data_IF_280639507223
#
_entry.id   IF_280639507223
#
_cell.length_a   1.000
_cell.length_b   1.000
_cell.length_c   1.000
_cell.angle_alpha   90.00
_cell.angle_beta   90.00
_cell.angle_gamma   90.00
#
_symmetry.space_group_name_H-M   'P 1'
#
loop_
_entity.id
_entity.type
_entity.pdbx_description
1 polymer ?
#
# COMPACT_ATOMS: atom_id res chain seq x y z
N UNK A 1 -38.45 6.37 6.91
CA UNK A 1 -38.02 5.57 5.79
C UNK A 1 -36.91 4.21 6.38
N UNK A 2 -37.41 3.18 6.10
CA UNK A 2 -36.77 1.88 6.74
C UNK A 2 -35.18 2.04 5.98
N UNK A 3 -34.15 1.91 6.80
CA UNK A 3 -32.60 1.42 6.64
C UNK A 3 -32.15 0.75 5.84
N UNK A 4 -32.16 0.10 4.99
CA UNK A 4 -31.80 -0.79 3.98
C UNK A 4 -30.42 -1.18 5.12
N UNK A 5 -31.10 -3.10 5.40
CA UNK A 5 -29.71 -3.93 5.80
C UNK A 5 -28.25 -4.02 5.38
N UNK A 6 -27.24 -3.69 5.67
CA UNK A 6 -25.66 -3.75 5.14
C UNK A 6 -25.66 -4.99 5.11
N UNK A 7 -25.44 -5.80 3.53
CA UNK A 7 -24.97 -6.76 2.90
C UNK A 7 -24.22 -7.44 3.97
N UNK A 8 -24.61 -8.98 4.46
CA UNK A 8 -23.96 -9.41 4.62
C UNK A 8 -22.98 -10.14 3.95
N UNK A 9 -21.55 -9.48 3.99
CA UNK A 9 -20.38 -10.32 3.37
C UNK A 9 -20.43 -11.85 3.73
N UNK A 10 -20.66 -12.50 2.79
CA UNK A 10 -19.52 -13.98 3.32
C UNK A 10 -18.38 -14.06 3.35
N UNK A 11 -17.81 -14.96 4.65
CA UNK A 11 -16.57 -14.37 5.00
C UNK A 11 -15.93 -15.80 5.08
N UNK A 12 -16.03 -17.14 3.97
CA UNK A 12 -15.72 -17.97 4.05
C UNK A 12 -13.76 -17.74 3.18
N UNK A 13 -13.23 -18.02 4.81
CA UNK A 13 -11.80 -17.76 4.47
C UNK A 13 -11.34 -18.42 3.29
N UNK A 14 -10.90 -18.18 1.89
CA UNK A 14 -10.12 -18.68 0.72
C UNK A 14 -8.66 -18.54 0.63
N UNK A 15 -7.55 -19.19 1.05
CA UNK A 15 -6.37 -19.30 0.93
C UNK A 15 -6.00 -18.27 -0.66
N UNK A 16 -4.69 -17.38 0.28
CA UNK A 16 -4.24 -16.18 -0.40
C UNK A 16 -3.45 -17.13 -1.68
N UNK A 17 -3.30 -18.50 -2.00
CA UNK A 17 -2.87 -19.00 -3.35
C UNK A 17 -4.09 -19.36 -4.06
N UNK A 18 -4.92 -20.06 -3.74
CA UNK A 18 -6.52 -20.12 -4.04
C UNK A 18 -7.11 -18.78 -4.74
N UNK A 19 -7.41 -18.27 -3.85
CA UNK A 19 -7.87 -16.45 -4.52
C UNK A 19 -6.78 -16.08 -6.03
N UNK A 20 -5.35 -16.61 -5.86
CA UNK A 20 -4.51 -16.06 -6.63
C UNK A 20 -5.12 -17.34 -8.01
N UNK A 21 -5.24 -18.35 -7.46
CA UNK A 21 -5.26 -19.11 -8.83
C UNK A 21 -6.72 -18.76 -9.59
N UNK A 22 -7.76 -18.33 -8.81
CA UNK A 22 -9.07 -17.95 -9.21
C UNK A 22 -8.47 -16.84 -10.36
N UNK A 23 -7.82 -15.81 -9.44
CA UNK A 23 -7.24 -14.46 -10.57
C UNK A 23 -6.25 -14.40 -11.39
N UNK A 24 -5.94 -15.91 -11.50
CA UNK A 24 -4.72 -16.01 -12.82
C UNK A 24 -5.92 -16.69 -13.95
N UNK A 25 -7.11 -17.22 -13.22
CA UNK A 25 -7.76 -18.65 -14.71
C UNK A 25 -9.09 -17.33 -14.82
N UNK A 26 -9.52 -16.29 -14.06
CA UNK A 26 -10.52 -15.20 -14.81
C UNK A 26 -9.90 -13.65 -15.03
N UNK A 27 -10.22 -13.37 -16.55
CA UNK A 27 -10.10 -12.02 -16.88
C UNK A 27 -10.04 -10.80 -15.45
N UNK A 28 -10.18 -11.25 -14.20
CA UNK A 28 -10.65 -9.86 -12.94
C UNK A 28 -8.75 -9.35 -12.85
N UNK A 29 -8.91 -8.28 -12.62
CA UNK A 29 -7.65 -7.54 -12.24
C UNK A 29 -7.78 -7.74 -10.45
N UNK A 30 -6.93 -8.31 -9.94
CA UNK A 30 -7.11 -8.48 -8.66
C UNK A 30 -6.86 -7.13 -7.92
N UNK A 31 -8.17 -7.50 -6.87
CA UNK A 31 -8.22 -6.21 -5.94
C UNK A 31 -7.13 -5.91 -4.99
N UNK A 32 -6.32 -4.22 -4.73
CA UNK A 32 -5.87 -3.95 -4.03
C UNK A 32 -6.02 -3.55 -2.56
N UNK A 33 -5.49 -3.85 -2.05
CA UNK A 33 -5.59 -3.32 -0.24
C UNK A 33 -4.44 -2.65 -0.45
N UNK A 34 -5.34 -1.28 0.13
CA UNK A 34 -4.06 0.40 0.28
C UNK A 34 -4.63 0.94 1.11
N UNK A 35 -3.16 0.76 2.08
CA UNK A 35 -3.34 1.21 3.32
C UNK A 35 -2.73 2.81 3.90
N UNK A 36 -3.51 3.62 4.00
CA UNK A 36 -2.49 4.86 4.41
C UNK A 36 -2.78 5.18 6.04
N UNK A 37 -2.02 5.84 6.68
CA UNK A 37 -2.79 6.05 8.33
C UNK A 37 -2.30 7.87 8.13
N UNK A 38 -2.56 8.29 7.57
CA UNK A 38 -2.95 9.63 7.11
C UNK A 38 -2.46 10.19 5.79
N UNK A 39 -3.93 10.31 5.03
CA UNK A 39 -3.94 10.45 4.21
C UNK A 39 -4.51 12.02 3.80
N UNK A 40 -3.36 12.83 4.08
CA UNK A 40 -3.45 14.17 4.48
C UNK A 40 -2.46 15.05 3.48
N UNK A 41 -2.45 16.00 2.68
CA UNK A 41 -2.08 17.13 2.29
C UNK A 41 -1.40 16.20 0.80
N UNK A 42 -0.19 16.34 0.82
CA UNK A 42 0.64 15.52 -0.22
C UNK A 42 0.63 14.10 -0.64
N UNK A 43 0.26 13.67 0.29
CA UNK A 43 -0.11 12.17 0.38
C UNK A 43 -1.56 11.86 -0.14
N UNK A 44 -2.74 12.73 0.19
CA UNK A 44 -3.72 12.91 -0.32
C UNK A 44 -3.58 12.68 -2.22
N UNK A 45 -3.16 14.38 -2.25
CA UNK A 45 -3.05 15.01 -3.83
C UNK A 45 -2.56 13.56 -4.51
N UNK A 46 -1.47 12.72 -4.44
CA UNK A 46 -0.91 11.79 -4.77
C UNK A 46 -1.42 10.47 -5.07
N UNK A 47 -2.92 10.67 -4.05
CA UNK A 47 -3.68 9.35 -4.06
C UNK A 47 -4.86 9.58 -5.18
N UNK A 48 -5.38 11.06 -5.25
CA UNK A 48 -6.33 11.31 -6.03
C UNK A 48 -5.97 11.15 -7.36
N UNK A 49 -4.89 11.62 -7.92
CA UNK A 49 -4.30 12.06 -9.14
C UNK A 49 -4.32 10.47 -9.63
N UNK A 50 -3.41 9.85 -9.13
CA UNK A 50 -3.08 8.37 -9.62
C UNK A 50 -4.05 7.06 -9.68
N UNK A 51 -4.63 6.83 -8.61
CA UNK A 51 -5.60 6.24 -7.87
C UNK A 51 -7.21 6.17 -8.99
N UNK A 52 -7.09 7.26 -9.42
CA UNK A 52 -8.15 7.72 -10.48
C UNK A 52 -8.08 7.30 -11.84
N UNK A 53 -6.78 7.42 -12.40
CA UNK A 53 -5.99 6.99 -13.57
C UNK A 53 -6.18 5.65 -13.45
N UNK A 54 -5.46 4.80 -12.06
CA UNK A 54 -5.64 3.56 -12.25
C UNK A 54 -7.19 2.74 -12.58
N UNK A 55 -7.97 3.55 -11.51
CA UNK A 55 -9.57 2.96 -11.25
C UNK A 55 -9.99 2.79 -12.61
N UNK A 56 -9.95 3.82 -13.77
CA UNK A 56 -10.13 3.95 -14.92
C UNK A 56 -9.15 3.24 -16.10
N UNK A 57 -7.94 2.82 -15.43
CA UNK A 57 -7.74 2.09 -15.73
C UNK A 57 -8.50 -0.01 -15.56
N UNK A 58 -9.03 0.17 -14.98
CA UNK A 58 -9.97 -1.02 -14.61
C UNK A 58 -9.43 -1.91 -13.22
N UNK A 59 -8.08 -0.86 -12.23
CA UNK A 59 -7.98 -1.43 -11.29
C UNK A 59 -8.95 -1.32 -10.47
N UNK A 60 -9.10 -2.50 -8.58
CA UNK A 60 -9.81 -1.76 -7.76
C UNK A 60 -9.12 -2.31 -6.63
N UNK A 61 -9.91 -1.03 -5.71
CA UNK A 61 -9.31 -0.50 -4.67
C UNK A 61 -10.03 -0.52 -3.01
N UNK A 62 -9.52 -1.15 -2.06
CA UNK A 62 -9.97 -0.35 -0.98
C UNK A 62 -8.78 0.40 -0.10
N UNK A 63 -9.12 1.00 0.43
CA UNK A 63 -8.69 1.91 0.98
C UNK A 63 -8.54 1.49 2.80
N UNK A 64 -7.80 1.68 3.40
CA UNK A 64 -7.70 1.15 5.25
C UNK A 64 -7.39 2.71 5.86
N UNK A 65 -7.73 3.35 6.44
CA UNK A 65 -7.11 4.60 6.95
C UNK A 65 -7.78 5.17 8.38
N UNK A 66 -7.45 6.03 9.06
CA UNK A 66 -7.87 5.87 10.64
C UNK A 66 -9.41 6.23 10.43
N UNK A 67 -10.23 6.01 10.99
CA UNK A 67 -11.57 6.37 11.06
C UNK A 67 -11.33 7.94 11.59
N UNK A 68 -12.10 9.36 10.93
CA UNK A 68 -11.86 11.09 10.83
C UNK A 68 -12.16 11.39 9.65
N UNK A 69 -11.74 12.78 9.94
CA UNK A 69 -12.36 13.90 8.76
C UNK A 69 -11.21 13.43 7.61
N UNK A 70 -9.96 13.19 8.08
CA UNK A 70 -9.03 12.84 6.90
C UNK A 70 -9.39 11.66 6.16
N UNK A 71 -10.14 10.56 6.49
CA UNK A 71 -10.57 9.24 5.81
C UNK A 71 -11.69 9.78 4.64
N UNK A 72 -12.59 10.92 5.18
CA UNK A 72 -13.64 10.63 4.96
C UNK A 72 -13.68 11.97 3.39
N UNK A 73 -12.87 13.16 3.52
CA UNK A 73 -11.79 14.07 2.93
C UNK A 73 -11.35 13.09 2.02
N UNK A 74 -10.52 12.13 1.98
CA UNK A 74 -10.15 11.56 0.71
C UNK A 74 -11.61 10.92 -0.10
N UNK A 75 -12.14 10.47 0.47
CA UNK A 75 -13.12 9.46 0.27
C UNK A 75 -14.61 10.21 -0.95
N UNK A 76 -14.49 11.84 -0.10
CA UNK A 76 -15.43 12.58 -1.03
C UNK A 76 -14.80 12.74 -2.27
N UNK A 77 -12.84 12.76 -2.21
CA UNK A 77 -12.75 13.22 -3.49
C UNK A 77 -12.20 12.16 -4.28
N UNK A 78 -12.87 11.07 -4.13
CA UNK A 78 -13.01 10.32 -4.94
C UNK A 78 -14.53 10.14 -5.55
N UNK A 79 -15.28 10.88 -5.05
CA UNK A 79 -16.90 11.07 -5.17
C UNK A 79 -17.11 10.42 -6.61
N UNK A 80 -17.85 9.38 -7.17
CA UNK A 80 -18.24 8.91 -8.58
C UNK A 80 -17.46 8.04 -9.31
N UNK A 81 -15.80 7.79 -8.59
CA UNK A 81 -14.95 7.18 -9.30
C UNK A 81 -15.41 5.49 -8.56
N UNK A 82 -15.99 4.47 -9.60
CA UNK A 82 -15.86 3.46 -9.12
C UNK A 82 -14.31 2.32 -9.26
N UNK A 83 -15.06 1.31 -8.53
CA UNK A 83 -14.34 0.16 -8.30
C UNK A 83 -13.44 0.83 -6.86
N UNK A 84 -13.38 1.60 -5.96
CA UNK A 84 -13.17 2.00 -5.03
C UNK A 84 -13.89 1.76 -3.82
N UNK A 85 -13.32 1.21 -2.65
CA UNK A 85 -14.05 0.62 -1.00
C UNK A 85 -13.18 1.71 -0.04
N UNK A 86 -13.75 1.85 1.14
CA UNK A 86 -13.18 2.62 2.35
C UNK A 86 -13.38 1.85 2.96
N UNK A 87 -12.59 1.44 4.62
CA UNK A 87 -12.88 0.92 5.22
C UNK A 87 -11.66 1.56 6.70
N UNK A 88 -12.80 2.28 7.39
CA UNK A 88 -11.94 3.00 8.57
C UNK A 88 -11.68 1.99 9.77
N UNK A 89 -10.65 2.45 9.98
CA UNK A 89 -9.74 1.39 11.14
C UNK A 89 -10.03 2.21 12.42
N UNK A 90 -10.41 1.41 13.33
CA UNK A 90 -11.14 2.66 15.15
C UNK A 90 -9.89 3.56 15.53
N UNK A 91 -10.26 4.20 15.89
CA UNK A 91 -9.43 5.34 16.59
C UNK A 91 -9.91 5.26 17.85
N UNK A 92 -8.97 4.99 18.78
CA UNK A 92 -9.58 5.17 20.44
C UNK A 92 -8.59 5.74 21.35
N UNK A 93 -8.75 7.49 21.14
CA UNK A 93 -7.99 8.17 22.49
C UNK A 93 -6.75 8.63 21.14
N UNK A 94 -5.47 7.63 21.41
CA UNK A 94 -4.30 7.88 20.82
C UNK A 94 -4.24 6.58 19.75
N UNK A 95 -4.56 5.69 20.15
CA UNK A 95 -4.12 4.30 19.61
C UNK A 95 -5.76 4.18 18.33
N UNK A 96 -4.47 3.67 17.03
CA UNK A 96 -5.06 3.71 15.97
C UNK A 96 -5.04 1.55 15.96
N UNK A 97 -6.34 1.01 16.09
CA UNK A 97 -6.23 -0.29 15.47
C UNK A 97 -6.53 -0.66 14.19
N UNK A 98 -5.15 -0.41 13.23
CA UNK A 98 -4.54 -0.02 11.74
C UNK A 98 -4.18 -1.26 11.48
N UNK A 99 -3.46 -1.96 12.37
CA UNK A 99 -2.82 -3.52 11.98
C UNK A 99 -4.18 -4.53 12.02
N UNK A 100 -4.74 -4.39 13.41
CA UNK A 100 -5.73 -5.71 13.64
C UNK A 100 -7.20 -5.25 12.14
N UNK A 101 -7.20 -4.53 11.51
CA UNK A 101 -7.83 -4.07 10.79
C UNK A 101 -7.50 -4.60 9.38
N UNK A 102 -6.22 -4.32 8.77
CA UNK A 102 -5.76 -4.72 7.49
C UNK A 102 -5.92 -6.28 7.89
N UNK A 103 -5.47 -7.05 8.83
CA UNK A 103 -4.93 -8.45 9.28
C UNK A 103 -6.37 -8.65 8.68
N UNK A 104 -7.54 -8.47 9.21
CA UNK A 104 -8.90 -9.01 9.15
C UNK A 104 -9.04 -8.76 7.58
N UNK A 105 -9.09 -7.88 6.61
CA UNK A 105 -8.88 -8.06 5.51
C UNK A 105 -8.08 -8.66 4.23
N UNK A 106 -7.06 -8.85 4.91
CA UNK A 106 -6.35 -9.85 4.54
C UNK A 106 -6.61 -11.31 4.41
N UNK A 107 -6.71 -11.38 5.50
CA UNK A 107 -7.56 -12.78 5.87
C UNK A 107 -8.83 -13.30 5.18
N UNK A 108 -9.65 -12.33 4.19
CA UNK A 108 -10.80 -12.75 3.50
C UNK A 108 -10.09 -13.12 2.34
N UNK A 109 -9.29 -13.27 2.04
CA UNK A 109 -8.43 -13.67 0.72
C UNK A 109 -8.58 -13.31 -0.47
N UNK A 110 -9.39 -11.62 -0.59
CA UNK A 110 -9.98 -11.12 -1.69
C UNK A 110 -8.86 -10.38 -2.10
N UNK A 111 -7.75 -10.04 -1.47
CA UNK A 111 -6.77 -8.80 -2.16
C UNK A 111 -5.39 -9.79 -2.43
N UNK A 112 -5.14 -9.72 -4.02
CA UNK A 112 -3.51 -9.66 -4.70
C UNK A 112 -2.80 -9.24 -4.23
N UNK A 113 -2.70 -8.15 -3.75
CA UNK A 113 -1.55 -6.65 -3.46
C UNK A 113 -1.75 -6.07 -2.36
N UNK A 114 -1.00 -5.43 -1.08
CA UNK A 114 -1.02 -4.99 -0.20
C UNK A 114 -0.51 -3.95 -0.81
N UNK A 115 -0.86 -2.60 -1.04
CA UNK A 115 0.08 -1.02 -0.78
C UNK A 115 0.07 -0.19 0.10
N UNK A 116 0.94 -0.21 1.01
CA UNK A 116 0.83 1.00 1.74
C UNK A 116 1.42 2.17 1.55
N UNK A 117 1.51 3.41 2.11
CA UNK A 117 1.80 4.78 1.86
C UNK A 117 2.15 5.08 3.09
N UNK A 118 3.56 5.37 3.04
CA UNK A 118 4.29 6.24 4.47
C UNK A 118 4.65 4.86 5.63
N UNK A 119 6.02 5.51 6.25
CA UNK A 119 6.52 4.60 7.02
C UNK A 119 5.46 3.35 7.93
N UNK A 120 4.53 4.73 9.10
CA UNK A 120 4.02 3.95 9.91
C UNK A 120 2.77 3.16 9.04
N UNK A 121 2.51 3.19 7.93
CA UNK A 121 1.45 2.08 7.19
C UNK A 121 2.34 1.38 6.89
N UNK A 122 3.61 0.96 6.38
CA UNK A 122 4.29 0.28 6.10
C UNK A 122 4.39 -1.00 6.87
N UNK A 123 4.80 -0.50 8.38
CA UNK A 123 5.41 -1.17 9.49
C UNK A 123 3.68 -1.93 10.06
N UNK A 124 2.25 -1.87 10.41
CA UNK A 124 1.42 -1.89 10.55
C UNK A 124 0.90 -2.99 9.22
N UNK A 125 0.92 -3.05 7.91
CA UNK A 125 1.15 -3.36 6.86
C UNK A 125 2.04 -4.86 6.75
N UNK A 126 3.24 -4.75 6.92
CA UNK A 126 4.17 -5.73 7.31
C UNK A 126 3.85 -6.90 8.56
N UNK A 127 3.43 -6.16 9.66
CA UNK A 127 3.20 -6.74 10.70
C UNK A 127 1.71 -7.85 10.49
N UNK A 128 0.85 -6.92 9.78
CA UNK A 128 -0.92 -7.91 9.42
C UNK A 128 -0.43 -8.63 8.02
N UNK A 129 0.55 -8.69 7.05
CA UNK A 129 0.20 -9.80 6.35
C UNK A 129 1.72 -10.65 6.58
N UNK A 130 2.03 -10.57 8.07
CA UNK A 130 2.86 -11.62 8.64
C UNK A 130 2.25 -13.52 8.62
N UNK A 131 2.61 -14.24 7.71
CA UNK A 131 1.79 -15.40 7.12
C UNK A 131 0.69 -15.74 7.01
N UNK A 132 0.26 -14.39 5.73
CA UNK A 132 -1.00 -14.38 4.81
C UNK A 132 -0.01 -14.35 4.00
N UNK A 133 1.13 -13.33 3.48
CA UNK A 133 1.81 -13.79 2.23
C UNK A 133 1.40 -13.14 0.91
N UNK A 134 0.62 -12.13 1.17
CA UNK A 134 0.30 -11.25 0.05
C UNK A 134 1.78 -10.23 -0.68
N UNK A 135 1.46 -10.18 -1.47
CA UNK A 135 2.69 -8.94 -2.19
C UNK A 135 2.29 -7.97 -1.70
N UNK A 136 3.96 -7.14 -0.92
CA UNK A 136 3.52 -5.89 -0.31
C UNK A 136 4.57 -4.55 -0.79
N UNK A 137 3.49 -4.09 -1.46
CA UNK A 137 4.17 -2.20 -2.15
C UNK A 137 4.37 -1.72 -1.35
N UNK A 138 5.53 -0.91 -0.95
CA UNK A 138 5.48 0.44 -0.10
C UNK A 138 5.74 1.44 -0.63
N UNK A 139 4.64 2.93 -0.91
CA UNK A 139 5.63 3.94 -1.23
C UNK A 139 5.68 4.46 -0.10
N UNK A 140 7.02 5.40 0.03
CA UNK A 140 7.27 6.28 1.29
C UNK A 140 7.86 7.53 0.13
N UNK A 141 6.32 8.49 0.69
CA UNK A 141 6.44 10.02 0.55
C UNK A 141 7.22 11.43 1.50
N UNK A 142 8.20 10.76 2.53
CA UNK A 142 9.16 11.53 2.53
C UNK A 142 10.56 10.59 3.05
N UNK A 143 11.90 11.19 2.76
CA UNK A 143 13.18 10.97 3.27
C UNK A 143 12.92 10.72 4.83
N UNK A 144 13.99 9.63 5.15
CA UNK A 144 14.24 9.16 6.51
C UNK A 144 14.69 10.15 6.77
N UNK A 145 14.77 10.98 8.04
CA UNK A 145 15.03 12.03 9.27
C UNK A 145 15.87 11.09 10.97
N UNK A 146 16.76 11.84 10.94
CA UNK A 146 17.37 10.98 12.15
C UNK A 146 16.56 11.35 13.65
N UNK A 147 16.41 12.65 13.33
CA UNK A 147 14.69 12.86 14.99
C UNK A 147 13.68 12.07 14.45
N UNK A 148 13.60 11.32 13.52
CA UNK A 148 12.21 10.64 13.86
C UNK A 148 12.46 8.95 15.35
N UNK A 149 13.19 9.08 15.30
CA UNK A 149 13.90 7.78 16.21
C UNK A 149 14.31 7.92 17.26
N UNK A 150 14.24 9.06 18.20
CA UNK A 150 15.06 9.52 19.19
C UNK A 150 14.78 8.07 20.47
N UNK A 151 15.70 7.82 21.13
CA UNK A 151 15.61 7.42 22.32
C UNK A 151 15.41 5.65 21.93
N UNK A 152 15.71 4.66 23.12
CA UNK A 152 15.85 3.38 22.87
C UNK A 152 13.93 2.94 22.53
N UNK A 153 12.43 4.02 22.47
CA UNK A 153 11.67 3.51 21.73
C UNK A 153 12.33 3.83 20.06
N UNK A 154 12.95 4.88 19.65
CA UNK A 154 13.27 4.86 18.34
C UNK A 154 14.18 3.87 17.81
N UNK A 155 15.03 3.56 18.69
CA UNK A 155 15.54 2.10 18.15
C UNK A 155 14.71 1.18 17.72
N UNK A 156 13.84 0.82 18.62
CA UNK A 156 12.75 -0.21 18.01
C UNK A 156 12.22 0.27 16.93
N UNK A 157 11.56 1.68 16.86
CA UNK A 157 10.85 1.31 15.86
C UNK A 157 11.43 1.73 14.58
N UNK A 158 12.93 2.62 14.42
CA UNK A 158 13.36 1.82 13.57
C UNK A 158 13.98 0.52 12.85
N UNK A 159 14.44 -0.23 14.11
CA UNK A 159 14.50 -1.93 13.58
C UNK A 159 12.90 -2.31 13.39
N UNK A 160 12.09 -2.01 13.60
CA UNK A 160 10.69 -2.83 12.69
C UNK A 160 10.19 -1.72 11.56
N UNK A 161 10.73 -0.87 11.60
CA UNK A 161 10.87 -0.05 9.70
C UNK A 161 11.71 -0.64 8.79
N UNK A 162 12.98 -0.99 9.31
CA UNK A 162 13.86 -1.79 8.54
C UNK A 162 13.56 -3.30 8.27
N UNK A 163 12.77 -3.58 9.48
CA UNK A 163 12.19 -5.10 8.81
C UNK A 163 11.16 -5.38 7.95
N UNK A 164 10.04 -4.33 8.16
CA UNK A 164 9.19 -4.26 7.46
C UNK A 164 9.42 -3.73 5.86
N UNK A 165 10.31 -3.08 5.66
CA UNK A 165 10.87 -2.94 4.38
C UNK A 165 11.91 -3.99 3.78
N UNK A 166 12.51 -4.45 4.52
CA UNK A 166 13.04 -5.79 4.17
C UNK A 166 12.03 -6.48 3.22
N UNK A 167 11.48 -6.96 4.27
CA UNK A 167 9.66 -7.49 3.41
C UNK A 167 9.18 -7.20 2.42
N UNK A 168 9.13 -5.81 2.25
CA UNK A 168 8.69 -5.63 0.68
C UNK A 168 8.99 -6.22 -0.36
N UNK A 169 8.07 -6.90 -1.18
CA UNK A 169 8.20 -7.08 -2.38
C UNK A 169 9.10 -6.35 -3.35
N UNK A 170 8.70 -4.57 -3.21
CA UNK A 170 8.71 -3.15 -3.89
C UNK A 170 8.87 -2.05 -2.72
N UNK A 171 9.45 -1.05 -3.47
CA UNK A 171 9.54 0.22 -2.40
C UNK A 171 9.57 1.07 -3.72
N UNK A 172 8.54 1.83 -3.02
CA UNK A 172 8.90 3.24 -4.40
C UNK A 172 9.17 4.77 -3.74
N UNK A 173 9.93 4.66 -3.91
CA UNK A 173 10.41 6.45 -3.47
C UNK A 173 10.48 7.66 -4.36
N UNK A 174 10.06 8.79 -3.91
CA UNK A 174 9.48 9.96 -4.36
C UNK A 174 10.71 10.24 -5.12
N UNK A 175 11.77 10.28 -4.61
CA UNK A 175 13.08 11.01 -5.86
C UNK A 175 14.00 10.15 -5.71
N UNK A 176 15.33 10.19 -5.91
CA UNK A 176 16.46 9.04 -6.02
C UNK A 176 16.97 9.92 -4.99
N UNK A 177 17.18 10.96 -4.60
CA UNK A 177 17.87 11.12 -3.24
C UNK A 177 17.40 10.71 -1.83
N UNK A 178 15.43 10.37 -2.29
CA UNK A 178 15.23 9.85 -1.14
C UNK A 178 15.63 7.95 -1.04
N UNK A 179 15.53 7.76 -2.72
CA UNK A 179 15.72 6.48 -2.71
C UNK A 179 17.56 5.92 -1.69
N UNK A 180 18.56 6.88 -2.24
CA UNK A 180 19.67 7.02 -1.51
C UNK A 180 19.76 7.33 0.08
N UNK A 181 19.02 7.42 0.49
CA UNK A 181 18.46 8.16 1.87
C UNK A 181 18.07 6.85 2.65
N UNK A 182 17.32 6.31 2.08
CA UNK A 182 16.69 4.90 2.35
C UNK A 182 17.45 3.84 2.12
N UNK A 183 18.27 3.86 1.29
CA UNK A 183 19.85 2.91 1.32
C UNK A 183 20.63 3.35 2.64
N UNK A 184 20.90 4.08 2.59
CA UNK A 184 21.68 4.90 3.84
C UNK A 184 21.53 4.44 5.13
N UNK A 185 19.83 4.87 5.17
CA UNK A 185 19.15 4.22 6.82
C UNK A 185 19.42 2.86 7.04
N UNK A 186 18.59 2.33 5.61
CA UNK A 186 18.58 0.84 6.06
C UNK A 186 19.31 0.02 4.78
N UNK A 187 21.02 0.06 5.11
CA UNK A 187 21.98 -0.78 4.18
C UNK A 187 21.90 -2.16 3.65
N UNK A 188 20.80 -2.86 4.42
CA UNK A 188 20.41 -4.15 3.74
C UNK A 188 19.45 -4.18 2.91
N UNK A 189 19.27 -2.62 2.06
CA UNK A 189 18.52 -2.99 0.90
C UNK A 189 19.50 -2.48 -0.06
N UNK A 190 21.03 -2.11 0.26
CA UNK A 190 21.66 -2.64 -0.89
C UNK A 190 21.77 -3.59 -1.77
N UNK A 191 21.89 -4.71 -1.19
CA UNK A 191 21.61 -6.19 -2.14
C UNK A 191 20.61 -6.32 -2.39
N UNK A 192 18.92 -5.28 -2.55
CA UNK A 192 17.63 -5.49 -2.88
C UNK A 192 17.27 -4.38 -3.77
N UNK A 193 18.41 -3.81 -4.20
CA UNK A 193 18.02 -2.21 -5.11
C UNK A 193 17.38 -2.24 -6.41
N UNK A 194 17.24 -3.67 -7.15
CA UNK A 194 16.18 -4.33 -8.18
C UNK A 194 14.58 -3.95 -7.34
N UNK A 195 14.30 -3.89 -6.18
CA UNK A 195 12.88 -3.49 -5.72
C UNK A 195 12.65 -2.06 -5.34
N UNK A 196 13.78 -1.34 -5.23
CA UNK A 196 13.93 -0.34 -5.17
C UNK A 196 13.44 0.76 -6.40
N UNK A 197 12.17 1.58 -6.50
CA UNK A 197 11.58 2.22 -7.78
C UNK A 197 11.58 4.11 -7.34
N UNK A 198 11.92 4.58 -7.90
CA UNK A 198 12.05 5.81 -8.36
C UNK A 198 10.73 6.25 -9.18
N UNK A 199 10.05 6.90 -8.58
CA UNK A 199 8.50 7.53 -9.65
C UNK A 199 8.38 9.15 -9.20
N UNK A 200 9.26 9.98 -10.65
CA UNK A 200 8.74 11.25 -10.23
C UNK A 200 7.34 11.68 -10.78
N UNK A 201 7.39 13.01 -10.36
CA UNK A 201 5.78 13.44 -10.40
C UNK A 201 4.94 13.55 -12.05
N UNK A 202 5.91 13.27 -13.06
CA UNK A 202 5.47 13.46 -14.37
C UNK A 202 4.39 12.52 -14.97
N UNK A 203 5.07 11.34 -14.43
CA UNK A 203 4.75 9.87 -15.32
C UNK A 203 4.35 8.93 -14.17
N UNK A 204 3.77 9.23 -13.08
CA UNK A 204 3.64 8.39 -11.97
C UNK A 204 2.24 7.48 -12.55
N UNK A 205 1.07 7.64 -12.43
CA UNK A 205 0.01 6.46 -12.86
C UNK A 205 0.84 5.41 -13.94
N UNK A 206 1.29 5.61 -14.76
CA UNK A 206 1.34 4.20 -15.47
C UNK A 206 2.86 3.52 -15.35
N UNK A 207 3.42 3.98 -14.55
CA UNK A 207 4.98 3.31 -14.18
C UNK A 207 4.48 2.77 -12.98
N UNK A 208 3.06 3.43 -12.41
CA UNK A 208 2.56 2.69 -10.82
C UNK A 208 1.90 1.20 -11.75
N UNK A 209 1.04 1.65 -13.06
CA UNK A 209 0.14 0.48 -13.52
C UNK A 209 1.07 -0.30 -13.69
N UNK A 210 2.52 -0.54 -14.75
CA UNK A 210 3.23 -1.22 -14.37
C UNK A 210 3.47 -2.34 -13.30
N UNK A 211 4.05 -1.13 -12.42
CA UNK A 211 4.30 -2.23 -11.25
C UNK A 211 3.24 -2.47 -10.57
N UNK A 212 1.97 -2.50 -10.21
CA UNK A 212 1.36 -2.55 -10.05
C UNK A 212 0.31 -4.24 -10.37
N UNK A 213 0.76 -4.51 -12.22
CA UNK A 213 0.23 -5.30 -12.73
C UNK A 213 1.44 -6.97 -12.22
N UNK A 214 2.81 -6.70 -12.20
CA UNK A 214 3.48 -7.03 -12.19
C UNK A 214 3.94 -7.95 -10.94
N UNK A 215 3.52 -7.08 -9.86
CA UNK A 215 3.19 -7.48 -8.73
C UNK A 215 1.99 -8.29 -8.30
N UNK A 216 0.92 -7.70 -8.96
CA UNK A 216 -0.01 -8.66 -8.55
C UNK A 216 -0.46 -9.95 -9.49
N UNK A 217 0.66 -9.95 -10.63
CA UNK A 217 0.46 -11.16 -11.27
C UNK A 217 1.56 -12.85 -10.92
N UNK A 218 2.43 -11.68 -9.98
CA UNK A 218 3.92 -12.49 -9.80
C UNK A 218 4.67 -13.13 -10.44
N UNK A 219 4.25 -12.29 -11.83
CA UNK A 219 5.67 -12.53 -13.15
C UNK A 219 6.93 -11.56 -12.73
N UNK A 220 7.56 -12.84 -12.13
CA UNK A 220 8.83 -11.75 -12.41
C UNK A 220 9.16 -11.42 -13.95
N UNK A 221 8.80 -10.36 -14.25
CA UNK A 221 8.98 -10.27 -15.50
C UNK A 221 10.11 -8.44 -14.82
N UNK A 222 11.95 -8.49 -15.87
CA UNK A 222 12.74 -7.45 -15.15
C UNK A 222 11.73 -5.97 -15.45
N UNK A 223 11.37 -5.73 -14.48
CA UNK A 223 11.16 -4.26 -14.34
C UNK A 223 11.50 -3.31 -15.23
N UNK A 224 11.41 -2.37 -16.47
CA UNK A 224 11.71 -1.97 -17.39
C UNK A 224 13.04 -0.99 -16.58
N UNK A 225 14.24 -1.08 -16.78
CA UNK A 225 15.35 -0.29 -15.89
C UNK A 225 15.91 0.33 -16.59
N UNK A 226 14.87 0.89 -18.18
CA UNK A 226 15.20 2.25 -18.99
C UNK A 226 15.15 3.82 -18.56
N UNK A 227 15.50 4.85 -18.09
CA UNK A 227 15.36 6.07 -18.30
C UNK A 227 14.67 6.10 -19.49
N UNK A 228 13.37 6.14 -19.62
CA UNK A 228 12.67 6.59 -20.97
C UNK A 228 13.31 8.15 -21.33
N UNK A 229 13.90 8.17 -21.72
CA UNK A 229 14.51 9.39 -22.31
C UNK A 229 13.18 10.53 -22.82
N UNK A 230 13.70 11.71 -22.55
CA UNK A 230 12.88 12.58 -22.30
C UNK A 230 12.04 12.93 -23.83
#
# INVERSE_FOLDING_TARGET
>A
MPVRPLMSVDFSAVPASEAMRRWVAGNERPRILLVARWPVGAIRAHLLANYSALCAAGFRFTFVGPAGAALELLRAGFDGIEGLGFVAAPVEERRCRLWPTIRALLRSGRFGLLHSHGMTAAVHAALANLGVGVPHLVTLHKPLRPNQFPGWFGCLKHWMLKRALQQADAIITASDEARANLIEYVPSLRDHTQRLFTLVDDIKAERLMVLLQALATRTLLPLPTESIAA
#
